data_IF_151183568726
#
_entry.id   IF_151183568726
#
_cell.length_a   1.000
_cell.length_b   1.000
_cell.length_c   1.000
_cell.angle_alpha   90.00
_cell.angle_beta   90.00
_cell.angle_gamma   90.00
#
_symmetry.space_group_name_H-M   'P 1'
#
loop_
_entity.id
_entity.type
_entity.pdbx_description
1 polymer ?
#
# COMPACT_ATOMS: atom_id res chain seq x y z
N UNK A 1 6.86 17.59 20.65
CA UNK A 1 6.50 16.38 20.01
C UNK A 1 6.78 15.42 19.43
N UNK A 2 7.09 14.24 20.10
CA UNK A 2 7.89 12.97 19.28
C UNK A 2 6.60 12.30 18.63
N UNK A 3 6.81 13.08 17.19
CA UNK A 3 6.01 12.26 16.40
C UNK A 3 7.25 11.33 15.48
N UNK A 4 7.07 10.22 15.81
CA UNK A 4 7.32 8.95 14.92
C UNK A 4 6.83 9.36 13.88
N UNK A 5 7.17 8.72 12.41
CA UNK A 5 6.71 8.94 11.13
C UNK A 5 5.24 8.79 11.04
N UNK A 6 4.79 8.98 11.07
CA UNK A 6 2.76 8.89 10.58
C UNK A 6 2.67 8.51 9.77
N UNK A 7 3.44 7.43 8.76
CA UNK A 7 2.31 7.32 7.64
C UNK A 7 1.17 6.57 7.81
N UNK A 8 0.19 7.36 6.98
CA UNK A 8 -0.95 7.21 6.57
C UNK A 8 -1.15 5.61 5.69
N UNK A 9 -1.08 4.32 5.88
CA UNK A 9 -1.29 3.01 5.38
C UNK A 9 -2.38 2.83 4.56
N UNK A 10 -2.70 2.27 3.21
CA UNK A 10 -4.14 2.02 2.81
C UNK A 10 -4.20 0.84 2.20
N UNK A 11 -5.41 0.22 2.36
CA UNK A 11 -5.17 -0.78 1.21
C UNK A 11 -6.48 -0.26 -0.07
N UNK A 12 -5.43 -1.21 -1.20
CA UNK A 12 -5.93 -0.29 -2.76
C UNK A 12 -6.25 -1.80 -2.90
N UNK A 13 -7.66 -1.99 -3.84
CA UNK A 13 -7.94 -3.38 -4.55
C UNK A 13 -7.54 -2.76 -5.77
N UNK A 14 -6.41 -4.54 -5.93
CA UNK A 14 -5.89 -4.55 -7.33
C UNK A 14 -6.43 -5.52 -8.05
N UNK A 15 -6.97 -6.60 -7.54
CA UNK A 15 -7.81 -7.96 -8.17
C UNK A 15 -9.03 -8.03 -7.15
N UNK A 16 -10.37 -7.76 -7.96
CA UNK A 16 -11.16 -7.99 -8.12
C UNK A 16 -11.82 -9.27 -7.63
N UNK A 17 -10.60 -10.81 -8.52
CA UNK A 17 -11.17 -11.90 -8.29
C UNK A 17 -10.62 -12.50 -7.16
N UNK A 18 -9.61 -12.07 -6.17
CA UNK A 18 -8.96 -12.86 -5.61
C UNK A 18 -9.91 -12.36 -4.41
N UNK A 19 -9.77 -13.21 -3.15
CA UNK A 19 -10.20 -12.94 -1.65
C UNK A 19 -8.78 -12.22 -0.61
N UNK A 20 -9.32 -11.52 0.05
CA UNK A 20 -8.62 -11.45 1.41
C UNK A 20 -7.76 -10.24 1.22
N UNK A 21 -6.24 -10.78 1.86
CA UNK A 21 -5.00 -9.78 1.26
C UNK A 21 -4.96 -9.97 -0.17
N UNK A 22 -4.76 -10.80 -0.45
CA UNK A 22 -4.31 -11.64 -2.28
C UNK A 22 -4.88 -10.38 -3.18
N UNK A 23 -6.40 -9.98 -2.93
CA UNK A 23 -7.18 -8.62 -3.81
C UNK A 23 -6.45 -7.54 -3.46
N UNK A 24 -5.47 -7.12 -2.45
CA UNK A 24 -5.29 -6.01 -1.48
C UNK A 24 -3.40 -5.66 -1.66
N UNK A 25 -3.30 -4.30 -2.67
CA UNK A 25 -1.73 -4.13 -2.31
C UNK A 25 -1.72 -2.93 -1.26
N UNK A 26 -0.91 -2.85 -0.42
CA UNK A 26 -0.54 -1.87 0.95
C UNK A 26 0.21 -1.23 0.26
N UNK A 27 -0.22 0.22 0.29
CA UNK A 27 0.48 1.74 0.12
C UNK A 27 0.61 2.52 1.49
N UNK A 28 1.93 3.33 1.53
CA UNK A 28 1.81 4.68 2.50
C UNK A 28 1.43 5.63 1.74
N UNK A 29 1.13 6.37 1.66
CA UNK A 29 0.25 7.63 0.98
C UNK A 29 1.16 9.13 1.80
N UNK A 30 1.48 9.70 0.44
CA UNK A 30 2.74 10.41 0.90
C UNK A 30 2.23 11.88 0.83
N UNK A 31 0.82 12.14 -0.11
CA UNK A 31 0.01 12.95 -0.59
C UNK A 31 -0.78 13.03 -1.75
N UNK A 32 -1.74 13.85 -1.24
CA UNK A 32 -3.12 13.47 -2.27
C UNK A 32 -3.66 15.33 -2.82
N UNK A 33 -3.43 15.14 -4.05
CA UNK A 33 -3.54 16.18 -5.17
C UNK A 33 -4.79 15.76 -6.02
N UNK A 34 -5.35 17.08 -7.07
CA UNK A 34 -5.75 16.66 -8.22
C UNK A 34 -5.16 17.82 -9.07
N UNK A 35 -5.39 17.28 -10.53
CA UNK A 35 -5.40 17.94 -11.59
C UNK A 35 -6.57 17.87 -12.66
N UNK A 36 -6.53 18.84 -13.40
CA UNK A 36 -7.37 18.93 -14.32
C UNK A 36 -7.11 18.41 -15.92
N UNK A 37 -7.00 17.75 -16.39
CA UNK A 37 -7.21 17.22 -17.41
C UNK A 37 -8.04 17.36 -18.86
N UNK A 38 -8.34 17.95 -19.88
CA UNK A 38 -9.47 17.54 -20.69
C UNK A 38 -10.57 18.10 -20.06
N UNK A 39 -10.82 19.36 -19.35
CA UNK A 39 -11.79 19.77 -18.60
C UNK A 39 -12.44 19.07 -16.88
N UNK A 40 -11.64 17.74 -17.25
CA UNK A 40 -12.17 17.01 -15.73
C UNK A 40 -11.14 16.88 -14.98
N UNK A 41 -11.36 17.12 -13.60
CA UNK A 41 -11.00 17.21 -12.58
C UNK A 41 -10.50 15.54 -11.97
N UNK A 42 -9.20 15.60 -11.48
CA UNK A 42 -8.89 13.92 -11.54
C UNK A 42 -8.28 14.19 -9.74
N UNK A 43 -8.76 13.46 -8.85
CA UNK A 43 -8.65 13.53 -7.16
C UNK A 43 -7.12 12.40 -7.64
N UNK A 44 -6.29 12.56 -6.61
CA UNK A 44 -4.72 11.56 -6.81
C UNK A 44 -4.58 11.42 -5.43
N UNK A 45 -3.40 10.26 -5.89
CA UNK A 45 -2.78 10.39 -4.32
C UNK A 45 -1.41 9.91 -5.08
N UNK A 46 -0.27 10.51 -4.48
CA UNK A 46 1.06 9.72 -4.16
C UNK A 46 1.33 8.99 -3.14
N UNK A 47 1.55 7.53 -3.41
CA UNK A 47 2.03 6.45 -2.76
C UNK A 47 3.11 5.88 -2.94
N UNK A 48 4.20 5.66 -1.62
CA UNK A 48 4.93 4.50 -1.59
C UNK A 48 4.22 2.82 -1.54
N UNK A 49 4.55 1.96 -2.20
CA UNK A 49 4.09 0.61 -2.76
C UNK A 49 4.47 0.22 -1.59
N UNK A 50 3.97 -1.03 -0.79
CA UNK A 50 5.03 -2.15 -0.27
C UNK A 50 4.40 -3.65 -1.21
N UNK A 51 5.22 -4.44 -0.79
CA UNK A 51 4.97 -5.68 -0.77
C UNK A 51 5.37 -7.14 -0.31
N UNK A 52 4.16 -7.60 -0.09
CA UNK A 52 4.26 -9.00 0.86
C UNK A 52 5.54 -10.13 0.81
N UNK A 53 5.50 -9.90 2.00
CA UNK A 53 6.61 -10.74 2.66
C UNK A 53 6.00 -12.18 2.04
N UNK A 54 6.53 -13.34 1.38
CA UNK A 54 5.47 -14.94 1.21
C UNK A 54 4.24 -14.93 0.63
N UNK A 55 3.74 -15.45 0.88
CA UNK A 55 2.28 -15.90 0.54
C UNK A 55 1.37 -16.25 1.54
N UNK A 56 1.80 -16.22 2.85
CA UNK A 56 1.06 -16.40 4.04
C UNK A 56 1.42 -15.13 5.03
N UNK A 57 0.34 -14.95 5.91
CA UNK A 57 0.27 -14.23 7.36
C UNK A 57 1.43 -15.30 8.21
N UNK A 58 2.27 -14.48 8.74
CA UNK A 58 3.76 -14.60 9.62
C UNK A 58 3.01 -15.67 10.75
N UNK A 59 2.98 -17.03 11.00
CA UNK A 59 2.88 -17.40 11.79
C UNK A 59 2.53 -17.28 13.47
N UNK A 60 3.52 -16.59 13.77
CA UNK A 60 3.39 -16.23 15.18
C UNK A 60 2.50 -15.04 15.54
N UNK A 61 2.35 -13.88 14.25
CA UNK A 61 1.42 -13.10 14.93
C UNK A 61 0.34 -13.19 14.36
N UNK A 62 -0.07 -13.70 13.04
CA UNK A 62 -1.44 -14.20 12.08
C UNK A 62 -1.46 -12.63 11.03
N UNK A 63 -0.31 -11.86 11.03
CA UNK A 63 -0.69 -10.82 10.36
C UNK A 63 0.45 -11.21 9.08
N UNK A 64 0.23 -10.08 7.92
CA UNK A 64 0.83 -9.75 6.55
C UNK A 64 2.22 -9.14 6.80
N UNK A 65 3.18 -9.72 6.70
CA UNK A 65 4.64 -8.88 6.74
C UNK A 65 4.69 -8.02 5.62
N UNK A 66 5.07 -6.65 5.36
CA UNK A 66 5.16 -6.14 4.09
C UNK A 66 6.24 -5.48 4.02
N UNK A 67 6.83 -5.08 2.99
CA UNK A 67 8.59 -4.33 2.92
C UNK A 67 8.21 -3.14 1.77
N UNK A 68 9.06 -2.50 1.91
CA UNK A 68 9.33 -1.58 0.63
C UNK A 68 8.66 -1.73 -0.62
N UNK A 69 8.80 -1.53 -1.72
CA UNK A 69 8.29 -2.20 -3.17
C UNK A 69 10.02 -2.15 -3.18
N UNK A 70 10.49 -1.11 -3.10
CA UNK A 70 11.90 -0.45 -3.95
C UNK A 70 12.80 -1.74 -3.16
N UNK A 71 12.59 -2.31 -1.86
CA UNK A 71 14.04 -3.54 -1.54
C UNK A 71 13.66 -4.50 -2.08
N UNK A 72 14.77 -5.00 -2.44
CA UNK A 72 14.80 -6.56 -3.24
C UNK A 72 14.74 -7.22 -1.60
N UNK A 73 13.43 -7.30 -1.46
CA UNK A 73 12.91 -8.25 -0.22
C UNK A 73 13.56 -9.71 -0.23
N UNK A 74 14.91 -9.94 0.96
CA UNK A 74 15.46 -11.03 0.43
C UNK A 74 14.29 -12.43 1.42
N UNK A 75 14.07 -13.16 0.80
CA UNK A 75 13.26 -14.37 1.31
C UNK A 75 14.46 -15.05 1.94
#
# INVERSE_FOLDING_TARGET
RNAGPQFDCVFIVTDLQAEGMCSLDVTCMLCFFSFKYQGMLYPCAIVHWFNCVGDSPDMATGMWIICPGYHMCSL
#
